data_IF_435209100393
#
_entry.id   IF_435209100393
#
_cell.length_a   1.000
_cell.length_b   1.000
_cell.length_c   1.000
_cell.angle_alpha   90.00
_cell.angle_beta   90.00
_cell.angle_gamma   90.00
#
_symmetry.space_group_name_H-M   'P 1'
#
loop_
_entity.id
_entity.type
_entity.pdbx_description
1 polymer ?
#
# COMPACT_ATOMS: atom_id res chain seq x y z
N UNK A 1 9.26 9.08 -1.45
CA UNK A 1 10.08 8.30 -2.03
C UNK A 1 10.52 7.05 -3.13
N UNK A 2 10.49 6.24 -2.52
CA UNK A 2 10.79 4.78 -3.32
C UNK A 2 9.41 4.63 -3.63
N UNK A 3 8.10 4.94 -3.81
CA UNK A 3 6.72 4.49 -4.92
C UNK A 3 7.35 5.44 -5.99
N UNK A 4 7.08 6.41 -5.62
CA UNK A 4 7.28 7.68 -6.39
C UNK A 4 8.24 7.12 -7.58
N UNK A 5 9.67 6.24 -7.22
CA UNK A 5 10.36 6.23 -8.17
C UNK A 5 9.99 4.70 -9.41
N UNK A 6 9.58 3.72 -8.51
CA UNK A 6 8.79 2.40 -8.55
C UNK A 6 7.80 3.09 -9.75
N UNK A 7 7.11 4.20 -9.62
CA UNK A 7 5.99 4.33 -10.32
C UNK A 7 6.16 4.87 -11.57
N UNK A 8 7.56 4.97 -11.64
CA UNK A 8 8.21 5.73 -12.97
C UNK A 8 8.69 5.03 -13.56
N UNK A 9 8.98 3.63 -13.23
CA UNK A 9 9.48 2.28 -13.93
C UNK A 9 8.17 1.36 -14.36
N UNK A 10 7.33 1.33 -13.70
CA UNK A 10 6.12 0.71 -13.83
C UNK A 10 4.89 1.16 -13.65
N UNK A 11 4.11 2.14 -13.80
CA UNK A 11 2.64 2.60 -13.70
C UNK A 11 1.97 1.92 -13.11
N UNK A 12 1.92 0.70 -13.41
CA UNK A 12 0.52 -0.29 -12.86
C UNK A 12 1.42 -1.45 -12.02
N UNK A 13 2.41 -0.92 -11.34
CA UNK A 13 3.06 -2.22 -10.02
C UNK A 13 1.97 -1.51 -9.12
N UNK A 14 1.10 -2.93 -8.26
CA UNK A 14 0.70 -2.33 -7.03
C UNK A 14 2.18 -2.17 -5.92
N UNK A 15 1.43 -1.11 -5.11
CA UNK A 15 2.34 -0.77 -4.03
C UNK A 15 1.50 -0.97 -2.87
N UNK A 16 1.88 -1.77 -1.86
CA UNK A 16 1.55 -1.89 -0.55
C UNK A 16 2.60 -1.36 0.46
N UNK A 17 1.95 -0.73 0.99
CA UNK A 17 2.77 -0.03 2.51
C UNK A 17 2.61 -0.87 3.74
N UNK A 18 3.55 -1.72 4.02
CA UNK A 18 3.69 -2.02 5.50
C UNK A 18 4.14 -1.28 6.70
N UNK A 19 3.33 -0.86 7.93
CA UNK A 19 3.77 0.10 8.83
C UNK A 19 3.22 -0.29 10.68
N UNK A 20 3.86 -0.15 11.24
CA UNK A 20 3.83 0.05 12.52
C UNK A 20 3.61 1.71 13.19
N UNK A 21 3.65 2.76 12.31
CA UNK A 21 4.17 3.75 13.02
C UNK A 21 2.46 4.93 12.43
N UNK A 22 2.26 4.18 11.24
CA UNK A 22 1.14 4.82 10.16
C UNK A 22 0.13 3.93 10.99
N UNK A 23 -0.99 4.98 10.96
CA UNK A 23 -2.62 4.64 11.32
C UNK A 23 -3.15 4.65 9.56
N UNK A 24 -4.33 3.81 9.10
CA UNK A 24 -4.96 3.98 7.82
C UNK A 24 -5.59 5.37 8.08
N UNK A 25 -5.89 5.80 8.65
CA UNK A 25 -6.19 7.01 9.07
C UNK A 25 -5.29 8.59 8.83
N UNK A 26 -4.21 8.09 9.02
CA UNK A 26 -3.01 9.26 8.95
C UNK A 26 -3.08 10.00 7.57
N UNK A 27 -3.61 11.22 7.60
CA UNK A 27 -3.40 11.84 6.61
C UNK A 27 -2.50 12.13 5.25
N UNK A 28 -1.10 11.29 5.44
CA UNK A 28 -0.40 11.34 4.66
C UNK A 28 -0.90 9.85 3.86
N UNK A 29 -1.38 8.93 4.61
CA UNK A 29 -1.43 7.18 4.23
C UNK A 29 -2.71 7.87 2.94
N UNK A 30 -3.71 8.58 3.76
CA UNK A 30 -5.74 8.60 2.80
C UNK A 30 -4.65 9.75 1.48
N UNK A 31 -3.74 10.41 1.50
CA UNK A 31 -3.41 11.25 0.69
C UNK A 31 -2.51 10.85 -0.44
N UNK A 32 -1.49 9.95 -0.06
CA UNK A 32 -1.23 8.71 -1.40
C UNK A 32 -2.15 7.71 -1.79
N UNK A 33 -3.17 7.24 -1.08
CA UNK A 33 -3.99 6.29 -1.45
C UNK A 33 -4.99 6.97 -2.44
N UNK A 34 -5.24 8.21 -2.43
CA UNK A 34 -6.03 9.18 -3.28
C UNK A 34 -5.34 9.45 -4.30
N UNK A 35 -4.05 9.73 -4.36
CA UNK A 35 -3.05 9.82 -4.92
C UNK A 35 -2.89 8.70 -6.35
N UNK A 36 -3.02 7.82 -5.89
CA UNK A 36 -3.30 6.26 -6.50
C UNK A 36 -1.48 6.05 -6.30
N UNK A 37 -0.77 6.58 -5.45
CA UNK A 37 0.63 6.52 -5.82
C UNK A 37 0.66 4.73 -4.96
N UNK A 38 0.40 4.57 -3.85
CA UNK A 38 -0.01 3.07 -3.24
C UNK A 38 -1.61 2.41 -3.76
N UNK A 39 -1.47 1.07 -3.73
CA UNK A 39 -2.79 0.39 -4.09
C UNK A 39 -3.35 -0.03 -2.63
N UNK A 40 -2.37 -0.11 -1.53
CA UNK A 40 -3.02 -0.44 -0.16
C UNK A 40 -2.40 -0.27 1.41
N UNK A 41 -2.22 -0.17 2.15
CA UNK A 41 -1.46 -0.23 3.48
C UNK A 41 -2.15 -1.19 4.30
N UNK A 42 -1.09 -1.34 5.30
CA UNK A 42 -1.23 -2.15 6.47
C UNK A 42 -0.29 -2.31 7.35
N UNK A 43 -1.41 -1.88 8.23
CA UNK A 43 -1.01 -1.48 10.35
C UNK A 43 0.20 -2.38 10.30
N UNK A 44 0.77 -2.54 11.36
CA UNK A 44 1.31 -3.57 12.25
C UNK A 44 0.60 -3.23 13.92
N UNK A 45 0.63 -4.01 14.63
CA UNK A 45 0.44 -5.88 14.03
C UNK A 45 -0.68 -5.93 13.12
N UNK A 46 -0.91 -6.64 12.07
CA UNK A 46 -1.69 -7.02 11.44
C UNK A 46 -1.73 -9.07 11.43
N UNK A 47 -2.72 -9.52 10.81
CA UNK A 47 -2.79 -10.65 11.48
C UNK A 47 -2.30 -11.88 9.46
N UNK A 48 -2.50 -12.95 9.94
CA UNK A 48 -1.97 -13.35 8.26
C UNK A 48 -3.47 -13.44 6.83
N UNK A 49 -4.64 -13.34 7.97
CA UNK A 49 -5.53 -13.52 6.80
C UNK A 49 -5.53 -11.60 6.32
N UNK A 50 -5.46 -10.79 7.10
CA UNK A 50 -5.66 -8.96 6.44
C UNK A 50 -3.77 -9.24 5.48
N UNK A 51 -2.75 -9.92 5.53
CA UNK A 51 -1.95 -10.12 4.73
C UNK A 51 -2.16 -10.78 3.24
N UNK A 52 -2.56 -11.70 3.75
CA UNK A 52 -3.26 -12.51 2.37
C UNK A 52 -4.43 -12.01 1.58
N UNK A 53 -5.50 -11.44 2.41
CA UNK A 53 -6.12 -10.78 1.88
C UNK A 53 -6.03 -9.64 0.32
N UNK A 54 -4.52 -8.73 1.31
CA UNK A 54 -4.34 -7.85 0.67
C UNK A 54 -3.35 -8.29 -0.58
N UNK A 55 -2.42 -9.39 -0.54
CA UNK A 55 -1.92 -10.30 -1.22
C UNK A 55 -3.05 -10.08 -2.52
N UNK A 56 -3.72 -11.17 -2.23
CA UNK A 56 -4.77 -12.16 -3.38
C UNK A 56 -5.52 -10.74 -3.74
N UNK A 57 -6.05 -9.60 -3.70
CA UNK A 57 -6.64 -8.65 -4.35
C UNK A 57 -5.56 -8.41 -4.76
N UNK A 58 -4.58 -7.39 -4.92
CA UNK A 58 -3.58 -7.10 -5.68
C UNK A 58 -2.18 -7.89 -6.55
N UNK A 59 -2.43 -9.13 -6.34
CA UNK A 59 -1.17 -9.96 -7.35
C UNK A 59 -1.79 -10.16 -8.80
N UNK A 60 -3.42 -10.34 -8.67
CA UNK A 60 -3.95 -11.12 -9.87
C UNK A 60 -4.53 -10.03 -10.95
N UNK A 61 -3.64 -8.35 -11.15
CA UNK A 61 -3.77 -7.35 -11.36
C UNK A 61 -2.90 -7.07 -12.74
#
# INVERSE_FOLDING_TARGET
ELARKLRKTNAHLPIVIVSGYFYPDDPTIEGVLQEGLIAAFVGKPFDHDEIVSVITRYACR
#
